data_IF_460048160925
#
_entry.id   IF_460048160925
#
_cell.length_a   1.000
_cell.length_b   1.000
_cell.length_c   1.000
_cell.angle_alpha   90.00
_cell.angle_beta   90.00
_cell.angle_gamma   90.00
#
_symmetry.space_group_name_H-M   'P 1'
#
loop_
_entity.id
_entity.type
_entity.pdbx_description
1 polymer ?
#
# COMPACT_ATOMS: atom_id res chain seq x y z
N UNK A 1 -3.88 31.95 -13.13
CA UNK A 1 -4.62 30.63 -12.46
C UNK A 1 -3.87 30.13 -11.69
N UNK A 2 -2.80 30.67 -10.20
CA UNK A 2 -2.11 29.46 -9.21
C UNK A 2 -2.73 28.71 -8.63
N UNK A 3 -2.06 27.48 -9.08
CA UNK A 3 -2.71 25.95 -8.16
C UNK A 3 -1.29 26.25 -7.33
N UNK A 4 -1.90 26.42 -6.17
CA UNK A 4 -0.93 25.82 -4.86
C UNK A 4 -1.10 24.27 -4.79
N UNK A 5 0.21 24.17 -4.99
CA UNK A 5 0.45 22.59 -4.82
C UNK A 5 0.48 22.26 -3.34
N UNK A 6 -0.49 21.68 -3.32
CA UNK A 6 -0.13 20.83 -1.80
C UNK A 6 0.77 19.40 -1.95
N UNK A 7 1.68 19.41 -1.10
CA UNK A 7 2.44 18.47 -1.35
C UNK A 7 1.74 16.96 -1.59
N UNK A 8 2.31 16.45 -2.55
CA UNK A 8 2.40 14.64 -3.32
C UNK A 8 3.36 14.47 -2.61
N UNK A 9 3.26 13.30 -2.28
CA UNK A 9 4.30 12.63 -1.40
C UNK A 9 4.63 11.73 -2.66
N UNK A 10 5.57 12.47 -4.08
CA UNK A 10 6.10 11.34 -5.00
C UNK A 10 7.14 10.40 -4.78
N UNK A 11 7.67 10.29 -3.39
CA UNK A 11 8.89 9.71 -2.91
C UNK A 11 8.13 8.62 -2.23
N UNK A 12 8.49 7.48 -2.33
CA UNK A 12 8.26 6.39 -1.53
C UNK A 12 8.21 6.52 0.03
N UNK A 13 7.04 5.75 0.66
CA UNK A 13 6.87 6.42 2.14
C UNK A 13 6.27 5.27 2.76
N UNK A 14 6.51 5.33 4.31
CA UNK A 14 5.76 4.37 5.26
C UNK A 14 5.01 4.74 6.43
N UNK A 15 4.51 4.01 7.39
CA UNK A 15 3.60 4.57 8.19
C UNK A 15 4.62 4.50 9.21
N UNK A 16 4.57 5.80 10.28
CA UNK A 16 5.24 6.25 11.27
C UNK A 16 5.42 4.66 12.23
N UNK A 17 4.27 3.68 12.25
CA UNK A 17 4.63 2.92 13.23
C UNK A 17 5.37 1.49 12.67
N UNK A 18 5.78 1.45 11.22
CA UNK A 18 7.26 0.44 10.52
C UNK A 18 8.02 0.83 11.68
N UNK A 19 8.77 -0.68 11.62
CA UNK A 19 10.21 -0.25 12.30
C UNK A 19 11.12 -0.68 11.40
N UNK A 20 12.33 -0.68 11.60
CA UNK A 20 13.26 -0.15 10.42
C UNK A 20 13.80 -1.89 9.90
N UNK A 21 13.96 -2.87 11.39
CA UNK A 21 14.16 -4.10 11.26
C UNK A 21 13.15 -4.94 10.74
N UNK A 22 11.79 -4.68 11.07
CA UNK A 22 10.53 -5.65 10.18
C UNK A 22 10.19 -4.62 9.09
N UNK A 23 10.64 -4.40 7.65
CA UNK A 23 9.44 -4.95 6.85
C UNK A 23 8.60 -4.09 6.46
N UNK A 24 8.19 -3.28 5.86
CA UNK A 24 6.73 -2.08 5.49
C UNK A 24 6.27 -1.82 4.92
N UNK A 25 4.98 -1.88 4.18
CA UNK A 25 4.41 -1.58 3.12
C UNK A 25 4.75 -0.39 2.48
N UNK A 26 5.54 -0.10 1.37
CA UNK A 26 5.56 0.99 0.95
C UNK A 26 4.64 2.18 0.18
N UNK A 27 4.18 2.94 0.23
CA UNK A 27 3.62 3.88 -0.35
C UNK A 27 3.82 4.34 -1.36
N UNK A 28 3.70 5.19 -2.48
CA UNK A 28 3.83 6.25 -3.29
C UNK A 28 3.03 7.02 -3.65
N UNK A 29 2.55 8.16 -3.69
CA UNK A 29 1.65 8.74 -4.64
C UNK A 29 2.31 9.44 -5.85
N UNK A 30 1.61 9.38 -7.04
CA UNK A 30 1.79 9.55 -8.49
C UNK A 30 1.21 10.26 -9.15
N UNK A 31 0.66 11.01 -9.77
CA UNK A 31 -0.23 11.76 -10.56
C UNK A 31 -1.64 11.48 -10.21
N UNK A 32 -2.49 10.54 -10.51
CA UNK A 32 -3.55 9.42 -10.44
C UNK A 32 -3.42 8.55 -9.86
N UNK A 33 -2.33 8.07 -9.41
CA UNK A 33 -2.53 6.53 -8.79
C UNK A 33 -1.64 6.93 -7.49
N UNK A 34 -1.63 5.58 -7.18
CA UNK A 34 -1.49 5.09 -5.43
C UNK A 34 -0.43 4.09 -6.12
N UNK A 35 0.86 3.75 -5.68
CA UNK A 35 1.74 2.57 -6.03
C UNK A 35 1.83 1.41 -4.78
N UNK A 36 1.94 0.55 -4.23
CA UNK A 36 2.34 -0.06 -3.18
C UNK A 36 3.87 -1.41 -3.76
N UNK A 37 4.53 -1.51 -2.52
CA UNK A 37 5.37 -2.63 -2.77
C UNK A 37 5.87 -2.79 -1.38
N UNK A 38 6.60 -4.01 -1.27
CA UNK A 38 7.02 -4.66 -0.69
C UNK A 38 8.36 -3.95 -0.46
N UNK A 39 9.18 -3.40 0.41
CA UNK A 39 10.60 -2.57 0.79
C UNK A 39 11.33 -4.04 1.22
N UNK A 40 11.19 -5.44 1.10
CA UNK A 40 11.68 -6.69 1.54
C UNK A 40 12.67 -6.76 0.41
N UNK A 41 12.09 -7.14 -0.47
CA UNK A 41 12.55 -7.32 -2.28
C UNK A 41 13.93 -6.91 -2.24
N UNK A 42 13.84 -5.72 -1.81
CA UNK A 42 15.38 -5.71 -1.83
C UNK A 42 16.42 -5.45 -1.04
N UNK A 43 16.18 -6.70 0.18
CA UNK A 43 17.03 -7.43 1.02
C UNK A 43 17.71 -7.98 0.24
N UNK A 44 16.81 -9.01 -0.65
CA UNK A 44 18.24 -9.77 -1.37
C UNK A 44 18.85 -8.93 -2.62
N UNK A 45 20.70 -9.10 -1.95
CA UNK A 45 21.34 -8.65 -3.44
C UNK A 45 21.12 -8.85 -4.82
N UNK A 46 20.65 -10.29 -4.76
CA UNK A 46 20.22 -10.89 -6.27
C UNK A 46 18.90 -9.89 -7.05
N UNK A 47 18.09 -9.28 -6.12
CA UNK A 47 16.70 -9.25 -7.01
C UNK A 47 17.16 -7.36 -7.57
N UNK A 48 16.45 -7.66 -8.72
CA UNK A 48 17.01 -6.08 -9.53
C UNK A 48 16.32 -4.94 -9.15
N UNK A 49 16.26 -4.23 -8.68
CA UNK A 49 15.34 -2.72 -8.49
C UNK A 49 14.59 -2.64 -9.26
N UNK A 50 15.06 -2.51 -10.50
CA UNK A 50 14.12 -1.69 -11.74
C UNK A 50 12.77 -2.69 -11.46
N UNK A 51 13.00 -4.03 -11.12
CA UNK A 51 11.89 -4.95 -11.48
C UNK A 51 10.97 -5.55 -9.66
N UNK A 52 11.20 -4.64 -9.09
CA UNK A 52 10.28 -4.70 -7.78
C UNK A 52 8.58 -5.04 -8.11
N UNK A 53 8.40 -5.95 -7.55
CA UNK A 53 6.25 -5.77 -7.55
C UNK A 53 6.32 -5.04 -6.97
N UNK A 54 5.18 -4.31 -8.02
CA UNK A 54 4.20 -3.46 -7.54
C UNK A 54 2.92 -3.07 -7.90
N UNK A 55 1.93 -3.24 -6.58
CA UNK A 55 0.98 -2.52 -7.34
C UNK A 55 0.30 -1.23 -7.63
N UNK A 56 -0.36 -0.95 -8.35
CA UNK A 56 -1.30 0.21 -8.47
C UNK A 56 -2.52 0.63 -8.26
N UNK A 57 -2.92 1.31 -8.28
CA UNK A 57 -4.34 1.84 -8.33
C UNK A 57 -4.50 3.08 -8.54
N UNK A 58 -5.86 3.28 -8.95
CA UNK A 58 -6.29 5.34 -8.88
C UNK A 58 -6.41 5.55 -7.60
N UNK A 59 -5.82 7.46 -7.48
CA UNK A 59 -6.16 7.75 -6.19
C UNK A 59 -7.73 8.00 -6.04
N UNK A 60 -8.44 7.13 -6.72
CA UNK A 60 -10.15 7.66 -6.54
C UNK A 60 -10.33 6.26 -5.82
N UNK A 61 -9.77 5.51 -6.28
CA UNK A 61 -9.87 3.99 -5.77
C UNK A 61 -9.29 4.13 -4.33
N UNK A 62 -8.14 4.34 -4.05
CA UNK A 62 -7.47 3.79 -2.78
C UNK A 62 -8.43 4.90 -1.64
N UNK A 63 -9.39 5.61 -0.97
CA UNK A 63 -10.56 5.39 0.33
C UNK A 63 -10.58 4.09 0.16
N UNK A 64 -11.51 3.61 -1.00
CA UNK A 64 -11.85 2.12 -0.90
C UNK A 64 -11.40 1.18 -0.29
N UNK A 65 -9.65 1.27 -0.58
CA UNK A 65 -9.12 -0.09 -0.50
C UNK A 65 -8.96 -0.14 0.94
N UNK A 66 -8.41 1.50 1.59
CA UNK A 66 -7.85 1.52 2.70
C UNK A 66 -8.85 1.38 3.81
N UNK A 67 -10.33 1.39 3.40
CA UNK A 67 -11.57 0.86 3.97
C UNK A 67 -11.70 -0.83 4.20
N UNK A 68 -11.56 -1.68 2.83
CA UNK A 68 -11.24 -2.87 2.72
C UNK A 68 -10.02 -3.53 3.75
N UNK A 69 -8.65 -2.90 3.84
CA UNK A 69 -7.69 -3.13 4.44
C UNK A 69 -8.11 -2.92 6.20
N UNK A 70 -8.68 -1.80 6.41
CA UNK A 70 -9.38 -1.83 7.94
C UNK A 70 -10.41 -2.94 8.16
N UNK A 71 -11.38 -3.19 7.31
CA UNK A 71 -12.45 -3.93 7.87
C UNK A 71 -12.94 -4.96 6.59
N UNK A 72 -12.18 -6.39 7.43
CA UNK A 72 -12.07 -7.63 6.04
C UNK A 72 -13.11 -7.96 6.01
N UNK A 73 -14.29 -7.78 6.78
CA UNK A 73 -15.61 -8.72 5.89
C UNK A 73 -15.89 -7.21 5.35
N UNK A 74 -15.22 -6.64 4.67
CA UNK A 74 -15.66 -5.17 3.58
C UNK A 74 -15.46 -6.15 2.51
N UNK A 75 -15.82 -7.49 1.97
CA UNK A 75 -15.09 -8.09 0.54
C UNK A 75 -15.84 -7.74 -0.55
N UNK A 76 -14.82 -6.71 -1.22
CA UNK A 76 -14.83 -6.18 -2.43
C UNK A 76 -14.92 -6.82 -3.84
N UNK A 77 -15.73 -7.73 -4.20
CA UNK A 77 -15.45 -8.79 -5.02
C UNK A 77 -16.30 -7.72 -6.46
N UNK A 78 -15.34 -8.04 -7.68
CA UNK A 78 -16.04 -7.42 -8.51
C UNK A 78 -15.70 -5.64 -8.83
N UNK A 79 -15.26 -4.99 -7.90
CA UNK A 79 -14.75 -3.39 -7.66
C UNK A 79 -13.36 -3.19 -8.38
N UNK A 80 -12.61 -3.80 -8.75
CA UNK A 80 -11.85 -3.59 -9.58
C UNK A 80 -10.54 -3.03 -8.85
N UNK A 81 -10.86 -3.57 -7.45
CA UNK A 81 -9.66 -3.10 -6.77
C UNK A 81 -8.84 -4.07 -6.07
N UNK A 82 -7.50 -4.27 -6.05
CA UNK A 82 -6.79 -5.43 -4.96
C UNK A 82 -7.03 -6.14 -4.19
N UNK A 83 -7.31 -6.96 -4.64
CA UNK A 83 -7.79 -8.26 -3.44
C UNK A 83 -7.14 -8.15 -1.85
N UNK A 84 -7.49 -8.27 -0.90
CA UNK A 84 -6.83 -8.61 0.00
C UNK A 84 -7.05 -9.81 1.27
N UNK A 85 -6.36 -10.87 1.33
CA UNK A 85 -6.82 -11.85 1.70
C UNK A 85 -5.44 -12.00 3.22
N UNK A 86 -6.53 -11.36 3.94
CA UNK A 86 -6.24 -12.02 5.37
C UNK A 86 -6.38 -13.22 5.88
N UNK A 87 -4.90 -13.67 6.26
CA UNK A 87 -5.68 -14.92 6.76
C UNK A 87 -5.03 -15.25 8.75
N UNK A 88 -6.17 -16.23 9.46
CA UNK A 88 -6.01 -16.00 10.59
C UNK A 88 -4.69 -16.01 11.53
N UNK A 89 -3.38 -15.89 10.99
CA UNK A 89 -2.05 -15.91 11.60
C UNK A 89 -1.71 -14.48 11.52
N UNK A 90 -2.79 -13.60 11.01
CA UNK A 90 -2.65 -11.80 10.59
C UNK A 90 -1.72 -11.60 9.58
N UNK A 91 -1.51 -12.79 8.73
CA UNK A 91 -0.66 -12.56 7.49
C UNK A 91 -1.60 -11.97 6.78
N UNK A 92 -0.86 -10.73 5.33
CA UNK A 92 -2.24 -10.30 4.25
C UNK A 92 -1.28 -10.62 3.43
N UNK A 93 -1.72 -11.56 2.26
CA UNK A 93 -1.63 -11.10 0.82
C UNK A 93 -2.22 -10.08 0.33
N UNK A 94 -1.63 -9.30 -0.77
CA UNK A 94 -2.53 -8.28 -1.39
C UNK A 94 -2.16 -8.52 -2.94
N UNK A 95 -2.95 -9.00 -3.93
CA UNK A 95 -2.97 -9.15 -5.31
C UNK A 95 -3.51 -8.06 -5.94
N UNK A 96 -3.12 -7.85 -7.25
CA UNK A 96 -3.58 -6.94 -8.20
C UNK A 96 -3.68 -7.79 -9.34
N UNK A 97 -4.71 -7.71 -10.23
CA UNK A 97 -5.21 -8.65 -11.30
C UNK A 97 -4.30 -7.64 -12.69
N UNK A 98 -4.65 -6.45 -12.53
CA UNK A 98 -4.54 -5.20 -13.48
C UNK A 98 -2.94 -5.22 -13.42
N UNK A 99 -1.84 -5.30 -12.35
CA UNK A 99 -0.32 -5.55 -12.11
C UNK A 99 0.07 -7.25 -12.36
N UNK A 100 -0.86 -7.83 -12.55
CA UNK A 100 -0.47 -9.21 -11.99
C UNK A 100 0.77 -9.21 -10.85
N UNK A 101 0.67 -8.71 -10.10
CA UNK A 101 1.52 -8.69 -8.81
C UNK A 101 0.87 -9.36 -7.54
N UNK A 102 1.45 -9.67 -6.53
CA UNK A 102 0.85 -10.46 -5.11
C UNK A 102 2.00 -10.08 -4.50
N UNK A 103 1.79 -9.36 -3.18
CA UNK A 103 2.70 -9.08 -2.31
C UNK A 103 1.98 -9.98 -0.92
N UNK A 104 3.09 -10.09 -0.23
CA UNK A 104 2.98 -11.13 1.11
C UNK A 104 3.61 -10.28 2.71
N UNK A 105 2.62 -10.06 3.18
CA UNK A 105 3.31 -9.44 4.51
C UNK A 105 2.95 -10.26 5.62
N UNK A 106 3.81 -9.59 6.48
CA UNK A 106 3.89 -10.78 8.12
C UNK A 106 3.04 -9.83 8.39
N UNK A 107 2.37 -10.81 9.79
CA UNK A 107 1.59 -9.46 10.51
C UNK A 107 1.58 -8.22 11.26
N UNK A 108 2.91 -8.30 11.81
CA UNK A 108 3.27 -6.99 12.51
C UNK A 108 3.40 -5.86 11.24
N UNK A 109 3.93 -6.07 9.85
CA UNK A 109 3.85 -5.43 9.03
C UNK A 109 2.61 -4.88 8.56
N UNK A 110 1.46 -5.78 8.25
CA UNK A 110 0.22 -5.74 7.82
C UNK A 110 -0.17 -4.80 9.24
N UNK A 111 -0.36 -5.25 10.48
CA UNK A 111 -0.69 -4.75 11.03
C UNK A 111 -0.28 -2.82 11.48
N UNK A 112 1.20 -2.85 11.36
CA UNK A 112 1.65 -1.13 10.99
C UNK A 112 1.12 -0.63 9.48
N UNK A 113 0.69 -0.99 8.57
CA UNK A 113 0.38 -0.48 7.51
C UNK A 113 -1.23 -0.23 8.07
N UNK A 114 -2.23 -0.81 8.55
CA UNK A 114 -3.55 -1.00 8.94
C UNK A 114 -3.86 0.47 10.20
N UNK A 115 -2.70 0.36 10.68
CA UNK A 115 -2.24 1.49 12.16
C UNK A 115 -2.48 2.63 11.30
N UNK A 116 -1.65 2.76 9.96
CA UNK A 116 -1.14 3.77 9.40
C UNK A 116 -2.25 4.34 8.27
N UNK A 117 -3.26 3.77 8.12
CA UNK A 117 -4.37 4.09 7.43
C UNK A 117 -5.15 4.65 8.84
N UNK A 118 -5.45 3.97 9.72
CA UNK A 118 -6.69 4.29 10.75
C UNK A 118 -5.71 5.94 11.25
N UNK A 119 -4.46 6.06 11.53
CA UNK A 119 -3.73 7.07 11.69
C UNK A 119 -3.88 8.65 10.85
N UNK A 120 -4.71 7.82 9.91
CA UNK A 120 -4.55 8.88 8.11
C UNK A 120 -3.71 9.42 7.50
N UNK A 121 -2.15 8.18 7.91
CA UNK A 121 -1.14 8.28 7.13
C UNK A 121 -0.88 8.36 6.11
N UNK A 122 -1.22 7.64 5.36
CA UNK A 122 -2.10 7.38 3.89
C UNK A 122 -2.86 8.53 3.19
N UNK A 123 -3.28 9.72 3.66
CA UNK A 123 -4.12 10.31 3.12
C UNK A 123 -3.20 11.66 2.26
N UNK A 124 -4.09 11.18 1.03
CA UNK A 124 -3.67 12.39 0.43
C UNK A 124 -4.25 13.93 0.90
N UNK A 125 -3.16 14.52 2.07
CA UNK A 125 -3.64 15.87 2.41
C UNK A 125 -3.81 16.85 1.56
N UNK A 126 -5.56 17.11 0.94
CA UNK A 126 -5.12 18.49 0.24
C UNK A 126 -5.26 19.63 1.06
N UNK A 127 -3.85 20.21 0.62
CA UNK A 127 -4.07 21.45 1.80
C UNK A 127 -4.80 22.70 0.84
#
# INVERSE_FOLDING_TARGET
MSRSDSVRTTNWFKSSRSSETQSCVEVKFEGDRVFLRDSKYLRNPENNPATQPTISLTVSSWPAFCRYATNPAAALVGTGLPGIEQRPDGRATVSCTETAVALDFLPDEWAAFVAGIIAGEFELVAA
#
